data_IF_770643127190
#
_entry.id   IF_770643127190
#
_cell.length_a   1.000
_cell.length_b   1.000
_cell.length_c   1.000
_cell.angle_alpha   90.00
_cell.angle_beta   90.00
_cell.angle_gamma   90.00
#
_symmetry.space_group_name_H-M   'P 1'
#
loop_
_entity.id
_entity.type
_entity.pdbx_description
1 polymer ?
#
# COMPACT_ATOMS: atom_id res chain seq x y z
N UNK A 1 -21.45 -11.33 5.15
CA UNK A 1 -20.72 -10.52 4.79
C UNK A 1 -21.77 -9.33 4.17
N UNK A 2 -21.48 -8.28 4.69
CA UNK A 2 -21.77 -6.66 4.07
C UNK A 2 -21.31 -6.73 2.65
N UNK A 3 -21.91 -6.36 1.66
CA UNK A 3 -21.56 -6.00 0.07
C UNK A 3 -20.78 -4.72 0.49
N UNK A 4 -19.30 -4.43 0.36
CA UNK A 4 -18.71 -3.05 0.37
C UNK A 4 -19.88 -3.00 -1.36
N UNK A 5 -19.73 -1.50 -0.98
CA UNK A 5 -20.42 -0.61 -2.33
C UNK A 5 -19.58 -0.30 -3.37
N UNK A 6 -18.21 0.35 -2.92
CA UNK A 6 -17.29 0.89 -3.66
C UNK A 6 -16.29 0.05 -3.18
N UNK A 7 -15.45 -1.09 -3.84
CA UNK A 7 -14.05 -1.63 -3.04
C UNK A 7 -13.06 -1.54 -3.92
N UNK A 8 -12.99 -0.43 -5.03
CA UNK A 8 -11.85 0.07 -5.58
C UNK A 8 -11.95 1.44 -5.51
N UNK A 9 -12.96 2.05 -4.76
CA UNK A 9 -12.55 3.49 -3.94
C UNK A 9 -11.56 3.32 -3.15
N UNK A 10 -11.95 2.33 -1.81
CA UNK A 10 -11.53 2.01 -0.63
C UNK A 10 -9.76 1.49 -0.87
N UNK A 11 -9.85 0.60 -1.94
CA UNK A 11 -8.87 0.19 -2.21
C UNK A 11 -7.35 1.69 -2.91
N UNK A 12 -7.94 2.36 -3.61
CA UNK A 12 -7.84 3.50 -3.95
C UNK A 12 -6.96 4.69 -2.42
N UNK A 13 -8.09 4.45 -1.83
CA UNK A 13 -7.60 5.65 -0.49
C UNK A 13 -6.76 4.82 0.35
N UNK A 14 -6.75 3.44 0.59
CA UNK A 14 -5.62 2.37 1.23
C UNK A 14 -3.88 2.58 0.58
N UNK A 15 -4.22 2.39 -0.88
CA UNK A 15 -3.14 2.59 -1.68
C UNK A 15 -2.48 4.10 -1.62
N UNK A 16 -3.23 5.37 -1.32
CA UNK A 16 -2.79 6.55 -1.24
C UNK A 16 -2.12 6.57 0.36
N UNK A 17 -2.82 6.08 1.21
CA UNK A 17 -2.17 5.86 3.00
C UNK A 17 -1.08 5.17 2.88
N UNK A 18 -0.86 3.67 2.20
CA UNK A 18 -0.03 3.27 2.27
C UNK A 18 1.64 3.91 1.21
N UNK A 19 1.04 4.07 0.36
CA UNK A 19 2.16 5.24 -0.35
C UNK A 19 2.79 6.25 0.93
N UNK A 20 1.90 7.06 1.17
CA UNK A 20 2.12 8.17 2.40
C UNK A 20 2.92 8.00 3.22
N UNK A 21 2.69 6.58 4.06
CA UNK A 21 3.26 6.42 5.04
C UNK A 21 4.45 5.62 4.72
N UNK A 22 4.82 5.31 3.85
CA UNK A 22 6.15 4.80 3.04
C UNK A 22 7.11 5.41 2.61
N UNK A 23 6.87 7.21 2.31
CA UNK A 23 7.56 8.50 2.53
C UNK A 23 7.64 8.80 3.66
N UNK A 24 6.65 8.43 4.36
CA UNK A 24 6.92 9.31 5.86
C UNK A 24 7.74 8.68 6.75
N UNK A 25 8.05 7.30 6.64
CA UNK A 25 9.15 6.75 7.29
C UNK A 25 10.80 6.64 6.44
N UNK A 26 10.46 7.10 5.15
CA UNK A 26 12.04 6.97 4.74
C UNK A 26 12.62 8.22 5.01
N UNK A 27 12.45 9.50 5.71
CA UNK A 27 12.97 10.54 6.38
C UNK A 27 13.49 10.17 7.69
N UNK A 28 12.29 9.02 8.61
CA UNK A 28 13.23 8.17 9.64
C UNK A 28 13.86 7.39 9.29
N UNK A 29 14.22 6.56 8.44
CA UNK A 29 15.10 5.11 8.10
C UNK A 29 16.54 5.99 8.15
N UNK A 30 16.66 7.59 7.14
CA UNK A 30 17.61 7.51 6.90
C UNK A 30 18.13 9.11 7.64
N UNK A 31 17.44 9.46 7.65
CA UNK A 31 17.43 11.15 8.61
C UNK A 31 17.13 11.41 10.35
N UNK A 32 16.64 9.98 11.45
CA UNK A 32 16.30 10.38 12.47
C UNK A 32 16.55 9.41 13.68
N UNK A 33 16.99 9.59 14.73
CA UNK A 33 17.13 8.25 15.85
C UNK A 33 16.02 8.05 16.65
N UNK A 34 14.99 7.27 15.31
CA UNK A 34 13.27 7.34 15.55
C UNK A 34 12.97 6.37 15.43
N UNK A 35 13.66 4.75 15.92
CA UNK A 35 13.17 3.13 15.70
C UNK A 35 11.99 2.67 15.57
N UNK A 36 11.52 3.27 16.75
CA UNK A 36 9.70 2.88 17.08
C UNK A 36 8.60 3.04 16.17
N UNK A 37 9.33 4.64 15.12
CA UNK A 37 7.82 5.03 14.56
C UNK A 37 8.36 4.87 13.01
N UNK A 38 10.05 4.53 12.79
CA UNK A 38 10.03 3.29 11.75
C UNK A 38 9.24 2.23 11.54
N UNK A 39 9.15 1.33 12.44
CA UNK A 39 8.59 0.43 12.58
C UNK A 39 7.11 0.07 12.34
N UNK A 40 6.48 1.64 13.26
CA UNK A 40 5.24 1.47 12.99
C UNK A 40 5.05 2.22 11.54
N UNK A 41 5.22 2.79 11.14
CA UNK A 41 5.34 3.40 9.79
C UNK A 41 5.07 2.47 8.60
N UNK A 42 6.43 1.18 8.58
CA UNK A 42 6.50 0.28 7.40
C UNK A 42 5.45 -0.53 8.50
N UNK A 43 5.16 -0.87 9.34
CA UNK A 43 3.88 -1.79 9.39
C UNK A 43 2.32 -1.42 9.04
N UNK A 44 2.58 -0.23 8.91
CA UNK A 44 0.67 0.95 8.41
C UNK A 44 1.06 0.23 7.29
N UNK A 45 2.45 1.03 6.25
CA UNK A 45 2.64 0.83 4.78
C UNK A 45 2.45 -0.84 4.37
N UNK A 46 2.49 -1.80 4.85
CA UNK A 46 2.45 -3.26 4.66
C UNK A 46 0.51 -3.47 4.77
N UNK A 47 0.50 -2.99 5.78
CA UNK A 47 -1.23 -3.57 6.14
C UNK A 47 -1.83 -2.85 5.29
N UNK A 48 -1.63 -1.64 4.97
CA UNK A 48 -2.45 -0.55 3.84
C UNK A 48 -2.91 -0.99 2.55
N UNK A 49 -1.43 -1.28 1.99
CA UNK A 49 -1.09 -1.90 0.59
C UNK A 49 -1.82 -2.96 0.24
N UNK A 50 -1.54 -4.15 1.34
CA UNK A 50 -1.77 -5.45 0.96
C UNK A 50 -3.44 -5.35 1.03
N UNK A 51 -3.74 -4.78 2.22
CA UNK A 51 -5.52 -4.56 1.97
C UNK A 51 -6.02 -3.96 0.88
N UNK A 52 -5.11 -2.89 0.46
CA UNK A 52 -5.57 -2.38 -0.98
C UNK A 52 -6.14 -3.54 -2.49
N UNK A 53 -4.53 -4.40 -2.16
CA UNK A 53 -4.14 -5.24 -3.44
C UNK A 53 -5.48 -6.46 -3.24
N UNK A 54 -5.82 -6.70 -2.23
CA UNK A 54 -6.93 -7.99 -1.96
C UNK A 54 -8.00 -6.65 -2.52
N UNK A 55 -8.57 -6.03 -2.27
CA UNK A 55 -9.54 -5.27 -2.55
C UNK A 55 -9.70 -5.43 -3.64
N UNK A 56 -8.65 -4.69 -4.42
CA UNK A 56 -8.28 -4.80 -6.10
C UNK A 56 -8.88 -6.33 -6.81
N UNK A 57 -8.03 -7.64 -6.19
CA UNK A 57 -8.13 -8.59 -6.77
C UNK A 57 -8.92 -9.73 -6.67
N UNK A 58 -9.56 -9.51 -5.09
CA UNK A 58 -10.18 -10.39 -4.58
C UNK A 58 -11.73 -10.29 -4.53
N UNK A 59 -11.99 -9.00 -4.42
CA UNK A 59 -13.59 -8.88 -4.04
C UNK A 59 -14.29 -7.94 -5.31
N UNK A 60 -13.44 -7.93 -6.40
CA UNK A 60 -14.40 -7.30 -7.45
C UNK A 60 -14.52 -8.97 -8.79
N UNK A 61 -14.37 -9.53 -8.19
CA UNK A 61 -14.85 -10.74 -9.04
C UNK A 61 -16.05 -10.71 -9.69
N UNK A 62 -17.37 -10.09 -9.41
CA UNK A 62 -18.60 -10.56 -9.42
C UNK A 62 -19.08 -9.15 -10.31
N UNK A 63 -18.27 -8.40 -10.55
CA UNK A 63 -18.71 -7.11 -11.45
C UNK A 63 -18.54 -7.00 -12.91
N UNK A 64 -19.24 -7.17 -13.70
CA UNK A 64 -19.20 -7.31 -15.17
C UNK A 64 -17.89 -5.93 -15.44
N UNK A 65 -17.10 -5.61 -15.49
CA UNK A 65 -15.92 -4.52 -15.73
C UNK A 65 -16.41 -3.95 -16.89
N UNK A 66 -15.97 -2.89 -17.09
CA UNK A 66 -15.81 -1.76 -18.11
C UNK A 66 -14.07 -1.61 -18.21
N UNK A 67 -13.87 -1.22 -19.76
CA UNK A 67 -12.27 -1.74 -20.09
C UNK A 67 -11.44 -0.58 -19.17
N UNK A 68 -12.41 0.81 -18.64
CA UNK A 68 -11.74 2.20 -17.99
C UNK A 68 -11.39 1.09 -16.19
N UNK A 69 -12.60 0.00 -15.81
CA UNK A 69 -12.30 0.15 -14.59
C UNK A 69 -11.27 -1.42 -14.51
N UNK A 70 -11.06 -2.10 -15.64
CA UNK A 70 -9.81 -3.06 -15.44
C UNK A 70 -8.65 -2.32 -15.83
N UNK A 71 -8.81 -1.07 -16.24
CA UNK A 71 -7.19 -0.43 -16.75
C UNK A 71 -7.09 0.27 -15.01
N UNK A 72 -7.98 0.81 -14.40
CA UNK A 72 -7.70 1.30 -12.80
C UNK A 72 -7.25 0.54 -12.15
N UNK A 73 -7.39 -0.90 -11.87
CA UNK A 73 -7.27 -1.92 -11.30
C UNK A 73 -5.64 -2.37 -11.87
N UNK A 74 -5.33 -2.73 -12.76
CA UNK A 74 -3.68 -3.21 -13.28
C UNK A 74 -2.82 -2.06 -12.90
N UNK A 75 -3.74 -0.34 -13.25
CA UNK A 75 -2.75 0.43 -12.95
C UNK A 75 -2.91 0.39 -11.36
N UNK A 76 -3.77 -0.08 -10.43
CA UNK A 76 -3.54 0.04 -8.94
C UNK A 76 -2.79 -0.93 -8.55
N UNK A 77 -2.79 -2.45 -8.77
CA UNK A 77 -1.81 -3.57 -8.51
C UNK A 77 -0.93 -3.11 -8.97
N UNK A 78 -0.45 -2.18 -10.17
CA UNK A 78 0.94 -1.88 -10.09
C UNK A 78 1.88 -1.10 -9.31
N UNK A 79 1.29 0.34 -8.73
CA UNK A 79 1.22 0.83 -7.90
C UNK A 79 1.46 0.05 -6.87
N UNK A 80 0.95 -0.76 -6.14
CA UNK A 80 0.45 -1.58 -5.15
C UNK A 80 1.76 -2.62 -4.61
N UNK A 81 2.53 -3.00 -5.82
CA UNK A 81 3.45 -3.64 -6.16
C UNK A 81 4.78 -2.79 -6.17
N UNK A 82 4.85 -1.78 -6.66
CA UNK A 82 5.97 -1.00 -6.14
C UNK A 82 6.00 -0.16 -4.98
N UNK A 83 4.92 0.05 -3.90
CA UNK A 83 5.20 0.41 -2.67
C UNK A 83 5.70 -0.52 -2.19
N UNK A 84 4.55 -2.00 -2.28
CA UNK A 84 5.97 -2.72 -1.05
C UNK A 84 7.12 -3.48 -1.55
N UNK A 85 7.71 -3.13 -3.02
CA UNK A 85 8.99 -3.38 -3.55
C UNK A 85 9.74 -1.78 -2.27
N UNK A 86 9.33 -0.66 -2.52
CA UNK A 86 10.34 0.14 -1.97
C UNK A 86 9.85 0.48 -0.52
N UNK A 87 9.13 -0.36 0.02
CA UNK A 87 8.82 -0.77 1.54
C UNK A 87 9.92 -1.37 2.28
N UNK A 88 9.93 -2.28 1.01
CA UNK A 88 10.62 -3.56 1.65
C UNK A 88 12.15 -3.32 1.40
N UNK A 89 12.67 -1.88 0.18
CA UNK A 89 13.71 -1.89 -0.03
C UNK A 89 14.28 -0.55 1.16
N UNK A 90 13.42 0.36 1.47
CA UNK A 90 13.92 0.98 2.62
C UNK A 90 14.16 0.15 4.37
N UNK A 91 13.61 -0.93 4.52
CA UNK A 91 13.46 -2.02 5.63
C UNK A 91 15.08 -2.46 5.42
N UNK A 92 15.45 -2.93 4.34
CA UNK A 92 16.51 -3.33 4.03
C UNK A 92 17.85 -2.73 4.34
N UNK A 93 17.46 -1.45 3.90
CA UNK A 93 18.23 -0.01 4.02
C UNK A 93 18.69 0.25 5.37
N UNK A 94 17.20 0.75 5.73
CA UNK A 94 17.43 1.54 7.25
C UNK A 94 17.53 -0.09 8.37
N UNK A 95 17.11 -0.64 8.44
CA UNK A 95 17.67 -1.90 9.48
C UNK A 95 18.96 -1.83 10.07
N UNK A 96 20.26 -1.71 9.37
CA UNK A 96 21.77 -1.47 10.09
C UNK A 96 21.80 -0.08 10.44
N UNK A 97 20.89 0.73 10.57
CA UNK A 97 20.92 2.35 11.09
C UNK A 97 19.98 2.10 12.34
N UNK A 98 19.52 1.43 12.57
CA UNK A 98 18.61 1.57 14.37
C UNK A 98 19.16 0.04 15.08
#
# INVERSE_FOLDING_TARGET
MSKLKHPNLIAFFLMFVGAAFSSGFQGMAYWGPRPLWYWVGAGIAYVTTIAALILLVALNKARKENSLTLVTKVIGIIICTLILLWTTFLLIAGAPRL
#
